data_IF_839302351821
#
_entry.id   IF_839302351821
#
_cell.length_a   1.000
_cell.length_b   1.000
_cell.length_c   1.000
_cell.angle_alpha   90.00
_cell.angle_beta   90.00
_cell.angle_gamma   90.00
#
_symmetry.space_group_name_H-M   'P 1'
#
loop_
_entity.id
_entity.type
_entity.pdbx_description
1 polymer ?
#
# COMPACT_ATOMS: atom_id res chain seq x y z
N UNK A 1 1.85 6.14 -7.14
CA UNK A 1 2.49 5.81 -5.78
C UNK A 1 2.12 4.00 -6.10
N UNK A 2 0.83 4.04 -6.52
CA UNK A 2 0.60 2.46 -6.70
C UNK A 2 1.14 2.11 -7.85
N UNK A 3 1.27 2.38 -9.06
CA UNK A 3 1.82 1.62 -10.43
C UNK A 3 3.58 1.94 -10.27
N UNK A 4 4.07 3.03 -9.01
CA UNK A 4 5.57 2.57 -8.39
C UNK A 4 5.86 1.54 -8.08
N UNK A 5 5.21 1.15 -7.14
CA UNK A 5 5.11 0.55 -6.60
C UNK A 5 5.26 -0.93 -6.81
N UNK A 6 4.22 -1.51 -7.67
CA UNK A 6 4.12 -2.62 -8.88
C UNK A 6 5.36 -3.00 -9.64
N UNK A 7 5.75 -1.76 -10.55
CA UNK A 7 7.15 -1.63 -10.98
C UNK A 7 8.02 -1.89 -10.27
N UNK A 8 8.79 -1.41 -8.98
CA UNK A 8 9.83 -1.92 -8.32
C UNK A 8 9.55 -3.17 -8.07
N UNK A 9 8.15 -4.30 -7.47
CA UNK A 9 8.35 -5.25 -7.18
C UNK A 9 8.37 -6.24 -8.38
N UNK A 10 8.20 -6.18 -9.56
CA UNK A 10 8.45 -6.64 -10.98
C UNK A 10 9.81 -6.56 -11.46
N UNK A 11 10.76 -5.27 -10.92
CA UNK A 11 11.49 -5.31 -11.61
C UNK A 11 12.71 -6.38 -10.29
N UNK A 12 12.54 -5.98 -9.53
CA UNK A 12 13.48 -6.67 -8.78
C UNK A 12 13.57 -7.92 -8.30
N UNK A 13 12.13 -8.68 -8.71
CA UNK A 13 11.61 -10.52 -9.53
C UNK A 13 12.49 -10.76 -10.37
N UNK A 14 12.43 -9.98 -11.50
CA UNK A 14 13.05 -10.11 -12.44
C UNK A 14 14.70 -10.01 -12.35
N UNK A 15 14.94 -9.09 -11.45
CA UNK A 15 16.94 -9.16 -11.40
C UNK A 15 17.28 -10.05 -10.63
N UNK A 16 16.51 -11.31 -9.44
CA UNK A 16 16.35 -12.13 -9.18
C UNK A 16 17.91 -11.75 -8.08
N UNK A 17 18.03 -11.19 -7.18
CA UNK A 17 19.19 -11.17 -6.45
C UNK A 17 19.59 -12.23 -6.01
N UNK A 18 19.04 -13.19 -5.42
CA UNK A 18 19.41 -14.34 -4.84
C UNK A 18 20.75 -15.16 -5.93
N UNK A 19 19.64 -15.44 -7.32
CA UNK A 19 20.81 -15.70 -8.31
C UNK A 19 21.85 -15.03 -8.42
N UNK A 20 22.16 -14.15 -8.69
CA UNK A 20 22.94 -12.96 -8.86
C UNK A 20 24.53 -13.28 -7.52
N UNK A 21 23.49 -13.11 -6.50
CA UNK A 21 24.48 -13.37 -5.03
C UNK A 21 25.28 -14.81 -5.48
N UNK A 22 24.23 -15.94 -6.10
CA UNK A 22 25.09 -17.44 -5.76
C UNK A 22 26.27 -17.33 -7.31
N UNK A 23 26.04 -16.83 -8.01
CA UNK A 23 26.89 -16.50 -9.52
C UNK A 23 28.15 -15.71 -8.93
N UNK A 24 27.88 -14.75 -8.44
CA UNK A 24 29.20 -13.61 -7.45
C UNK A 24 30.13 -14.81 -6.31
N UNK A 25 29.48 -15.40 -5.52
CA UNK A 25 29.98 -16.25 -4.80
C UNK A 25 30.86 -17.72 -5.31
N UNK A 26 30.22 -17.70 -6.50
CA UNK A 26 30.53 -19.00 -7.13
C UNK A 26 32.06 -18.40 -7.89
N UNK A 27 31.86 -17.20 -8.30
CA UNK A 27 33.36 -16.50 -8.97
C UNK A 27 34.22 -16.29 -8.13
N UNK A 28 33.56 -15.80 -6.70
CA UNK A 28 34.43 -15.01 -5.74
C UNK A 28 35.34 -16.60 -5.29
N UNK A 29 35.02 -17.61 -4.86
CA UNK A 29 35.63 -18.72 -4.95
C UNK A 29 36.79 -19.26 -5.59
N UNK A 30 36.46 -19.14 -7.26
CA UNK A 30 37.01 -19.45 -8.39
C UNK A 30 38.24 -18.55 -8.61
N UNK A 31 38.43 -17.17 -8.02
CA UNK A 31 39.49 -16.16 -8.08
C UNK A 31 40.10 -16.21 -7.19
N UNK A 32 40.29 -17.25 -6.21
CA UNK A 32 41.46 -17.21 -5.26
C UNK A 32 42.30 -18.21 -5.71
N UNK A 33 41.65 -19.22 -6.76
CA UNK A 33 42.53 -20.37 -7.48
C UNK A 33 42.84 -19.59 -8.45
N UNK A 34 42.46 -18.91 -9.54
CA UNK A 34 43.22 -17.77 -10.64
C UNK A 34 44.29 -17.12 -10.32
N UNK A 35 43.83 -16.81 -9.18
CA UNK A 35 45.39 -15.75 -8.26
C UNK A 35 46.60 -16.97 -8.07
N UNK A 36 46.19 -17.75 -7.46
CA UNK A 36 47.15 -18.20 -7.21
C UNK A 36 48.27 -19.29 -8.71
N UNK A 37 46.93 -19.60 -9.26
CA UNK A 37 47.62 -20.35 -10.82
C UNK A 37 48.31 -19.26 -11.40
N UNK A 38 48.15 -18.03 -11.44
CA UNK A 38 48.56 -16.72 -12.26
C UNK A 38 49.56 -16.11 -11.59
N UNK A 39 49.88 -16.07 -10.18
CA UNK A 39 51.08 -16.02 -9.04
C UNK A 39 52.12 -16.91 -9.64
N UNK A 40 51.94 -19.03 -9.58
CA UNK A 40 52.45 -19.95 -10.04
C UNK A 40 53.32 -19.19 -11.43
N UNK A 41 52.45 -19.28 -12.45
CA UNK A 41 52.76 -19.27 -13.80
C UNK A 41 53.20 -18.14 -14.06
N UNK A 42 53.35 -17.01 -13.58
CA UNK A 42 54.57 -15.76 -13.51
C UNK A 42 55.84 -16.42 -12.78
N UNK A 43 55.76 -17.11 -11.81
CA UNK A 43 57.30 -17.65 -10.96
C UNK A 43 57.89 -18.37 -12.15
N UNK A 44 56.79 -19.30 -13.11
CA UNK A 44 57.89 -20.58 -14.10
C UNK A 44 58.10 -19.62 -15.30
N UNK A 45 57.26 -18.23 -15.67
CA UNK A 45 58.43 -18.12 -16.38
C UNK A 45 59.12 -17.39 -16.55
N UNK A 46 59.46 -16.69 -15.14
CA UNK A 46 60.68 -15.86 -14.71
C UNK A 46 61.67 -16.85 -14.64
N UNK A 47 61.62 -17.86 -13.85
CA UNK A 47 62.38 -19.39 -14.03
C UNK A 47 62.91 -19.70 -15.67
N UNK A 48 62.11 -20.02 -16.07
CA UNK A 48 62.58 -20.42 -17.66
C UNK A 48 63.10 -19.44 -18.07
N UNK A 49 63.06 -18.12 -18.11
CA UNK A 49 63.82 -16.61 -18.85
C UNK A 49 65.37 -16.55 -17.91
N UNK A 50 65.50 -17.28 -17.35
CA UNK A 50 66.96 -17.17 -16.20
C UNK A 50 67.25 -18.40 -17.01
N UNK A 51 66.87 -19.45 -17.03
CA UNK A 51 67.21 -20.70 -17.62
C UNK A 51 67.91 -20.69 -18.92
N UNK A 52 66.95 -20.23 -19.93
CA UNK A 52 67.16 -19.35 -21.08
C UNK A 52 68.70 -18.65 -21.24
N UNK A 53 68.40 -17.99 -20.24
CA UNK A 53 69.83 -17.04 -20.09
C UNK A 53 71.05 -17.62 -19.96
N UNK A 54 71.28 -18.48 -18.84
CA UNK A 54 72.45 -19.11 -19.00
C UNK A 54 72.62 -20.42 -19.80
N UNK A 55 71.85 -21.12 -20.75
CA UNK A 55 72.33 -22.01 -21.51
C UNK A 55 72.04 -21.33 -22.79
N UNK A 56 72.16 -20.61 -23.45
CA UNK A 56 72.11 -19.63 -24.76
C UNK A 56 73.48 -19.14 -24.85
N UNK A 57 73.72 -19.15 -26.12
CA UNK A 57 75.56 -18.45 -26.31
C UNK A 57 74.83 -16.91 -26.46
N UNK A 58 76.31 -16.32 -26.60
CA UNK A 58 76.39 -14.70 -26.33
C UNK A 58 75.15 -13.84 -27.09
N UNK A 59 75.79 -14.24 -28.35
CA UNK A 59 75.07 -13.29 -29.88
C UNK A 59 73.27 -13.37 -29.82
N UNK A 60 73.27 -14.83 -29.62
CA UNK A 60 71.51 -14.70 -29.11
C UNK A 60 70.97 -14.11 -27.95
N UNK A 61 71.89 -14.13 -27.20
CA UNK A 61 71.10 -13.12 -25.92
C UNK A 61 71.03 -11.49 -25.86
N UNK A 62 72.08 -11.60 -26.75
CA UNK A 62 71.39 -9.79 -27.18
C UNK A 62 70.58 -9.46 -28.14
N UNK A 63 70.62 -10.15 -28.67
CA UNK A 63 69.32 -10.03 -29.79
C UNK A 63 67.76 -10.45 -28.69
N UNK A 64 68.11 -11.43 -27.81
CA UNK A 64 66.53 -12.04 -27.46
C UNK A 64 66.37 -10.71 -26.21
N UNK A 65 67.45 -10.47 -25.11
CA UNK A 65 67.27 -9.81 -24.12
C UNK A 65 66.07 -8.54 -24.40
N UNK A 66 66.07 -7.63 -25.72
CA UNK A 66 65.20 -6.27 -25.72
C UNK A 66 63.65 -6.94 -25.52
N UNK A 67 63.73 -8.23 -26.54
CA UNK A 67 62.21 -8.89 -26.50
C UNK A 67 61.76 -9.46 -25.23
N UNK A 68 62.90 -10.23 -24.37
CA UNK A 68 62.09 -10.32 -23.21
C UNK A 68 61.62 -9.39 -22.05
N UNK A 69 62.70 -8.60 -22.35
CA UNK A 69 62.34 -7.52 -21.41
C UNK A 69 61.09 -6.80 -21.67
N UNK A 70 60.78 -6.45 -22.67
CA UNK A 70 59.30 -5.62 -23.50
C UNK A 70 58.02 -7.00 -22.80
N UNK A 71 58.27 -8.03 -23.05
CA UNK A 71 57.21 -9.31 -22.49
C UNK A 71 57.42 -9.13 -21.39
N UNK A 72 58.68 -8.87 -20.12
CA UNK A 72 58.27 -8.68 -19.11
C UNK A 72 57.69 -7.59 -18.44
N UNK A 73 57.90 -6.42 -18.77
CA UNK A 73 56.82 -5.32 -18.83
C UNK A 73 55.77 -5.42 -19.38
N UNK A 74 55.29 -5.92 -20.38
CA UNK A 74 53.72 -6.41 -20.59
C UNK A 74 53.17 -7.25 -19.49
N UNK A 75 53.51 -8.26 -19.35
CA UNK A 75 53.10 -8.94 -18.40
C UNK A 75 53.08 -8.74 -17.00
N UNK A 76 53.65 -7.64 -16.53
CA UNK A 76 54.03 -6.50 -14.94
C UNK A 76 53.01 -6.13 -15.27
N UNK A 77 52.71 -5.37 -16.88
CA UNK A 77 51.36 -4.24 -16.66
C UNK A 77 49.71 -4.96 -16.66
N UNK A 78 49.74 -6.35 -17.21
CA UNK A 78 48.85 -6.89 -17.10
C UNK A 78 48.07 -7.56 -15.79
N UNK A 79 49.29 -7.94 -14.76
CA UNK A 79 49.47 -8.42 -13.71
C UNK A 79 48.68 -7.45 -12.81
N UNK A 80 49.58 -6.11 -13.20
CA UNK A 80 48.59 -4.85 -12.10
C UNK A 80 47.69 -4.58 -12.17
N UNK A 81 47.09 -4.78 -13.69
CA UNK A 81 45.26 -4.33 -14.15
C UNK A 81 44.77 -5.53 -13.44
N UNK A 82 44.89 -6.88 -13.87
CA UNK A 82 44.41 -8.13 -13.30
C UNK A 82 44.09 -7.83 -11.89
N UNK A 83 45.25 -8.02 -10.77
CA UNK A 83 45.03 -7.12 -9.68
C UNK A 83 44.02 -6.63 -8.93
N UNK A 84 44.13 -5.30 -9.81
CA UNK A 84 43.15 -4.04 -9.77
C UNK A 84 41.85 -4.12 -10.11
N UNK A 85 41.37 -4.73 -11.25
CA UNK A 85 40.10 -5.74 -11.55
C UNK A 85 39.66 -6.79 -10.44
N UNK A 86 40.81 -7.38 -10.24
CA UNK A 86 39.82 -8.88 -8.67
C UNK A 86 39.65 -7.81 -7.50
N UNK A 87 40.70 -6.57 -7.46
CA UNK A 87 40.22 -6.16 -6.11
C UNK A 87 38.86 -5.20 -6.32
N UNK A 88 38.88 -4.89 -7.40
CA UNK A 88 37.69 -3.95 -7.30
C UNK A 88 36.33 -4.59 -7.71
N UNK A 89 36.36 -6.30 -7.75
CA UNK A 89 35.63 -7.11 -7.65
C UNK A 89 35.01 -7.34 -6.65
N UNK A 90 36.13 -7.91 -5.95
CA UNK A 90 36.12 -7.99 -4.37
C UNK A 90 35.21 -7.18 -3.68
N UNK A 91 35.74 -5.59 -3.64
CA UNK A 91 34.67 -4.57 -2.76
C UNK A 91 33.43 -4.69 -3.21
N UNK A 92 32.67 -4.79 -4.29
CA UNK A 92 31.63 -4.70 -4.59
C UNK A 92 30.97 -5.95 -4.26
N UNK A 93 31.69 -7.12 -4.91
CA UNK A 93 30.97 -8.52 -3.58
C UNK A 93 30.85 -8.57 -2.91
N UNK A 94 31.60 -7.83 -1.67
CA UNK A 94 31.48 -7.93 -0.39
C UNK A 94 30.76 -6.96 0.33
N UNK A 95 29.95 -6.07 -0.67
CA UNK A 95 28.75 -5.35 -0.40
C UNK A 95 27.85 -5.55 -0.76
N UNK A 96 27.64 -6.70 -1.87
CA UNK A 96 26.52 -7.23 -2.74
C UNK A 96 26.06 -8.36 -1.68
N UNK A 97 26.78 -9.13 -1.16
CA UNK A 97 26.53 -10.42 -0.69
C UNK A 97 25.74 -10.43 0.30
N UNK A 98 25.74 -9.31 1.50
CA UNK A 98 25.07 -9.29 2.83
C UNK A 98 24.21 -8.55 2.50
N UNK A 99 23.89 -7.94 1.01
CA UNK A 99 21.95 -7.33 1.06
C UNK A 99 20.52 -7.91 1.32
N UNK A 100 19.93 -8.08 1.88
CA UNK A 100 18.67 -8.65 2.05
C UNK A 100 18.12 -8.69 0.79
N UNK A 101 17.65 -9.25 0.47
CA UNK A 101 16.38 -9.09 -0.63
C UNK A 101 15.15 -8.32 -0.08
N UNK A 102 15.25 -7.05 -1.18
CA UNK A 102 13.82 -5.99 -0.85
C UNK A 102 12.43 -6.51 -1.20
N UNK A 103 13.03 -7.73 -2.26
CA UNK A 103 11.63 -8.11 -3.09
C UNK A 103 10.44 -8.42 -1.64
N UNK A 104 10.48 -8.91 -0.69
CA UNK A 104 9.66 -9.51 0.24
C UNK A 104 8.75 -8.53 0.96
N UNK A 105 9.76 -7.15 1.12
CA UNK A 105 9.34 -6.32 1.97
C UNK A 105 8.50 -5.60 0.80
N UNK A 106 8.95 -5.40 -0.57
CA UNK A 106 7.66 -5.08 -1.36
C UNK A 106 6.63 -5.35 -1.71
N UNK A 107 6.50 -6.86 -1.10
CA UNK A 107 5.27 -8.00 -2.12
C UNK A 107 4.77 -7.25 -0.76
N UNK A 108 5.01 -7.32 0.87
CA UNK A 108 3.87 -6.95 1.97
C UNK A 108 3.22 -5.44 1.43
N UNK A 109 4.37 -4.76 1.08
CA UNK A 109 4.07 -3.45 1.04
C UNK A 109 3.09 -3.46 0.26
N UNK A 110 3.06 -4.02 -1.15
CA UNK A 110 1.68 -4.03 -2.28
C UNK A 110 0.28 -4.70 -1.22
N UNK A 111 0.80 -5.56 -0.80
CA UNK A 111 -0.33 -6.44 0.58
C UNK A 111 -0.78 -5.19 1.09
N UNK A 112 -0.29 -4.72 1.64
CA UNK A 112 -1.11 -3.88 2.91
C UNK A 112 -1.17 -2.07 2.00
N UNK A 113 -1.35 -1.95 0.95
CA UNK A 113 -1.10 -1.02 0.18
C UNK A 113 -3.10 -1.52 -0.27
N UNK A 114 -3.35 -2.58 -0.98
CA UNK A 114 -4.50 -3.21 -0.56
C UNK A 114 -5.30 -2.87 0.55
N UNK A 115 -5.15 -3.64 1.38
CA UNK A 115 -5.35 -3.03 2.12
C UNK A 115 -5.97 -1.45 3.13
N UNK A 116 -5.12 -0.82 2.36
CA UNK A 116 -5.15 0.74 3.19
C UNK A 116 -6.77 1.02 1.71
N UNK A 117 -6.60 0.92 0.63
CA UNK A 117 -7.95 1.30 -0.24
C UNK A 117 -9.04 0.54 0.18
N UNK A 118 -8.68 -0.41 0.42
CA UNK A 118 -10.15 -1.04 1.30
C UNK A 118 -10.72 -0.40 2.59
N UNK A 119 -9.75 -0.10 3.32
CA UNK A 119 -10.02 0.33 4.82
C UNK A 119 -10.61 1.86 4.33
N UNK A 120 -10.19 2.92 3.53
CA UNK A 120 -10.31 3.81 2.70
C UNK A 120 -11.84 3.95 2.28
N UNK A 121 -12.45 2.43 1.39
CA UNK A 121 -13.82 2.36 1.27
C UNK A 121 -14.65 2.39 2.14
N UNK A 122 -14.57 1.52 2.92
CA UNK A 122 -14.95 1.37 4.53
C UNK A 122 -15.47 2.17 5.43
N UNK A 123 -13.91 3.35 5.17
CA UNK A 123 -14.45 4.41 6.28
C UNK A 123 -15.44 5.35 5.84
N UNK A 124 -15.43 5.45 4.15
CA UNK A 124 -16.58 6.35 3.38
C UNK A 124 -18.25 5.58 3.57
N UNK A 125 -18.10 4.59 3.45
CA UNK A 125 -19.25 3.64 3.50
C UNK A 125 -19.79 4.15 5.32
N UNK A 126 -19.21 3.80 5.94
CA UNK A 126 -19.19 3.59 7.59
C UNK A 126 -20.01 5.01 7.85
N UNK A 127 -19.07 6.28 6.70
CA UNK A 127 -19.79 7.79 6.97
C UNK A 127 -21.23 8.17 6.62
N UNK A 128 -21.66 7.48 5.46
CA UNK A 128 -22.41 7.82 4.52
C UNK A 128 -23.62 6.68 5.74
N UNK A 129 -23.41 5.94 5.81
CA UNK A 129 -24.49 5.23 6.59
C UNK A 129 -24.60 5.80 8.13
N UNK A 130 -23.94 6.54 8.65
CA UNK A 130 -24.08 7.37 9.70
C UNK A 130 -24.75 8.63 9.38
N UNK A 131 -24.37 9.01 8.02
CA UNK A 131 -25.37 10.24 7.53
C UNK A 131 -27.20 9.44 7.52
N UNK A 132 -27.49 8.62 6.71
CA UNK A 132 -28.65 8.22 6.48
C UNK A 132 -29.45 7.89 7.77
N UNK A 133 -28.86 6.98 8.62
CA UNK A 133 -28.99 7.04 10.08
C UNK A 133 -29.53 8.16 11.05
N UNK A 134 -28.58 9.39 10.73
CA UNK A 134 -29.23 10.48 11.57
C UNK A 134 -30.10 11.44 10.92
N UNK A 135 -30.78 11.26 9.36
CA UNK A 135 -31.67 11.72 8.90
C UNK A 135 -32.90 11.28 9.13
N UNK A 136 -33.04 9.52 8.73
CA UNK A 136 -33.65 9.01 9.10
C UNK A 136 -34.66 9.08 10.76
N UNK A 137 -33.12 9.02 11.58
CA UNK A 137 -33.42 9.84 12.88
C UNK A 137 -34.29 11.17 13.43
N UNK A 138 -34.08 11.89 12.42
CA UNK A 138 -34.44 13.43 12.23
C UNK A 138 -35.92 12.98 11.63
N UNK A 139 -36.51 12.56 10.73
CA UNK A 139 -37.88 12.34 10.19
C UNK A 139 -38.51 11.53 11.21
N UNK A 140 -37.72 10.53 11.77
CA UNK A 140 -38.68 9.63 12.65
C UNK A 140 -39.31 10.82 13.83
N UNK A 141 -37.97 11.46 14.23
CA UNK A 141 -38.58 12.84 15.24
C UNK A 141 -39.79 13.43 14.98
N UNK A 142 -39.58 13.64 13.36
CA UNK A 142 -40.57 14.49 13.23
C UNK A 142 -42.24 14.17 13.11
N UNK A 143 -42.25 12.97 12.26
CA UNK A 143 -43.05 11.97 12.41
C UNK A 143 -43.57 11.68 13.37
N UNK A 144 -42.91 11.42 14.74
CA UNK A 144 -43.75 11.25 16.15
C UNK A 144 -44.70 12.70 16.66
N UNK A 145 -43.65 13.84 16.24
CA UNK A 145 -44.49 14.88 16.67
C UNK A 145 -45.38 15.25 15.63
N UNK A 146 -45.76 15.21 14.67
CA UNK A 146 -46.82 15.35 13.95
C UNK A 146 -48.01 14.41 14.50
N UNK A 147 -47.38 13.03 14.96
CA UNK A 147 -48.64 12.42 15.66
C UNK A 147 -49.78 12.53 16.52
N UNK A 148 -48.12 13.47 17.62
CA UNK A 148 -48.72 13.79 18.91
C UNK A 148 -49.61 15.06 18.96
N UNK A 149 -49.31 15.91 17.38
CA UNK A 149 -50.33 17.07 17.49
C UNK A 149 -51.70 16.41 16.65
N UNK A 150 -51.53 15.44 15.49
CA UNK A 150 -52.95 15.08 15.26
C UNK A 150 -53.98 14.24 16.28
N UNK A 151 -53.30 13.74 17.33
CA UNK A 151 -54.21 13.08 18.61
C UNK A 151 -54.98 14.35 19.29
N UNK A 152 -54.00 15.44 19.41
CA UNK A 152 -54.69 16.57 20.34
C UNK A 152 -55.52 17.53 19.38
N UNK A 153 -55.43 17.76 17.66
CA UNK A 153 -56.58 18.25 16.83
C UNK A 153 -57.77 17.34 16.83
N UNK A 154 -57.21 15.74 16.87
CA UNK A 154 -58.45 15.17 17.05
C UNK A 154 -59.74 14.91 18.13
N UNK A 155 -58.34 15.39 19.67
CA UNK A 155 -59.29 15.50 20.40
C UNK A 155 -60.06 16.59 20.81
N UNK A 156 -59.43 18.03 19.93
CA UNK A 156 -60.14 19.22 19.94
C UNK A 156 -61.63 19.02 19.28
N UNK A 157 -61.66 18.26 17.94
CA UNK A 157 -62.66 18.14 17.26
C UNK A 157 -64.05 17.48 17.99
N UNK A 158 -63.52 16.43 18.79
CA UNK A 158 -64.55 15.72 19.61
C UNK A 158 -65.37 16.34 21.01
N UNK A 159 -63.97 17.41 21.60
CA UNK A 159 -64.99 18.17 22.15
C UNK A 159 -65.59 18.98 22.15
N UNK A 160 -65.37 19.73 20.36
CA UNK A 160 -66.93 20.71 19.72
C UNK A 160 -67.79 19.98 19.53
N UNK A 161 -67.99 18.47 18.95
CA UNK A 161 -68.51 17.84 18.24
C UNK A 161 -69.72 17.88 19.94
N UNK A 162 -69.13 17.38 20.72
CA UNK A 162 -70.17 16.90 22.20
C UNK A 162 -70.72 18.11 22.72
N UNK A 163 -69.78 19.67 22.23
CA UNK A 163 -70.33 21.08 22.97
C UNK A 163 -71.56 21.28 21.95
N UNK A 164 -71.25 21.00 20.82
CA UNK A 164 -72.56 21.53 19.81
C UNK A 164 -73.81 20.35 19.84
N UNK A 165 -73.10 19.19 20.52
CA UNK A 165 -74.49 18.01 20.32
C UNK A 165 -75.62 18.83 22.09
N UNK A 166 -74.77 19.28 23.26
CA UNK A 166 -74.95 19.52 23.71
C UNK A 166 -76.12 20.79 23.72
N UNK A 167 -75.79 21.46 23.13
CA UNK A 167 -75.85 22.98 22.59
C UNK A 167 -77.40 22.69 21.34
N UNK A 168 -77.53 21.39 20.40
CA UNK A 168 -78.31 21.14 20.13
C UNK A 168 -79.80 20.47 20.72
N UNK A 169 -79.10 19.50 21.61
CA UNK A 169 -80.02 18.65 22.79
C UNK A 169 -80.43 20.16 23.76
N UNK A 170 -80.14 21.16 23.83
CA UNK A 170 -80.30 22.31 24.71
C UNK A 170 -81.81 22.64 23.93
N UNK A 171 -81.60 23.07 22.87
CA UNK A 171 -82.12 24.15 21.27
C UNK A 171 -83.72 22.62 21.41
N UNK A 172 -83.17 21.77 21.30
CA UNK A 172 -84.47 20.73 20.93
C UNK A 172 -85.44 20.72 22.45
N UNK A 173 -84.93 20.83 23.62
CA UNK A 173 -85.71 21.08 24.97
C UNK A 173 -85.88 22.03 24.89
N UNK A 174 -85.99 23.14 24.54
CA UNK A 174 -86.69 24.45 24.33
C UNK A 174 -87.55 24.44 23.71
N UNK A 175 -87.58 23.85 21.93
CA UNK A 175 -88.95 23.37 21.01
C UNK A 175 -89.58 22.66 21.70
N UNK A 176 -89.48 21.37 21.88
CA UNK A 176 -90.44 20.17 23.14
C UNK A 176 -91.08 21.42 24.13
N UNK A 177 -90.63 21.79 24.80
CA UNK A 177 -91.53 22.84 26.45
C UNK A 177 -92.35 23.80 25.08
N UNK A 178 -92.02 24.58 24.32
CA UNK A 178 -92.92 25.72 23.46
C UNK A 178 -93.97 24.86 22.52
N UNK A 179 -93.71 23.91 22.03
CA UNK A 179 -94.71 22.90 21.41
C UNK A 179 -96.02 22.06 22.18
N UNK A 180 -95.18 21.24 23.20
CA UNK A 180 -95.60 20.36 24.24
C UNK A 180 -96.57 20.96 25.44
N UNK A 181 -95.70 22.31 25.42
CA UNK A 181 -97.08 23.02 26.83
C UNK A 181 -97.71 24.33 25.89
N UNK A 182 -98.82 24.37 25.67
CA UNK A 182 -99.75 25.67 24.95
C UNK A 182 -99.92 26.03 26.22
N UNK A 183 -100.17 25.73 27.64
CA UNK A 183 -100.94 26.53 28.56
C UNK A 183 -100.26 27.23 29.54
N UNK A 184 -98.77 27.70 29.36
CA UNK A 184 -97.90 28.55 29.40
C UNK A 184 -97.33 29.72 28.54
N UNK A 185 -98.24 29.45 27.74
CA UNK A 185 -97.46 30.88 26.84
C UNK A 185 -98.52 31.72 26.69
N UNK A 186 -100.26 31.53 27.23
CA UNK A 186 -101.41 32.39 27.72
C UNK A 186 -100.92 33.33 29.13
N UNK A 187 -100.21 32.47 29.84
CA UNK A 187 -100.08 33.17 31.08
C UNK A 187 -98.86 34.92 31.66
N UNK A 188 -97.85 34.55 30.11
CA UNK A 188 -96.83 35.21 29.97
C UNK A 188 -97.01 36.77 29.02
N UNK A 189 -98.00 36.93 28.68
CA UNK A 189 -98.71 38.02 27.62
C UNK A 189 -99.71 38.77 28.10
N UNK A 190 -99.92 38.78 29.18
CA UNK A 190 -100.82 39.84 29.93
C UNK A 190 -100.09 40.35 31.33
#
# INVERSE_FOLDING_TARGET
MAADLQSHTQYWKSFDLLSLQQELDVTANDLATRQDESDSSRKRLVEQSREFKKVTAEEVRKQVAPLLKSFQVEIDSLSKRSKAAEAAFLNIYKRLIDVPDPLPAFEQALSHQKLVTRLSDFEIENTKLRETLAEYNSEFAEVKSQELTIKQLKEKIKDYENKIESEVQVIMFVMIFYTTCPLLYTYITT
#
